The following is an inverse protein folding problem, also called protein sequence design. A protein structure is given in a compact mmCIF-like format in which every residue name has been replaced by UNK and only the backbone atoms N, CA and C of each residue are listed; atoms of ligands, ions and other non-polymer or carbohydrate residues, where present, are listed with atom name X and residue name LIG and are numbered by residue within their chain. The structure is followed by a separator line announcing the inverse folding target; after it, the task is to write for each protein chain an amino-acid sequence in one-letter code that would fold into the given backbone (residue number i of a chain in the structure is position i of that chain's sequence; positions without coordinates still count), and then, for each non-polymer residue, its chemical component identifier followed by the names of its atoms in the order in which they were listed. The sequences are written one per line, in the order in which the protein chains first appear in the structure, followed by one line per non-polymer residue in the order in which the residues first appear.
data_IF_591345980809
#
_entry.id   IF_591345980809
#
_cell.length_a   1.000
_cell.length_b   1.000
_cell.length_c   1.000
_cell.angle_alpha   90.00
_cell.angle_beta   90.00
_cell.angle_gamma   90.00
#
_symmetry.space_group_name_H-M   'P 1'
#
loop_
_entity.id
_entity.type
_entity.pdbx_description
1 polymer ?
#
# COMPACT_ATOMS: atom_id res chain seq x y z
N UNK A 1 1.03 12.54 5.15
CA UNK A 1 1.40 13.85 4.53
C UNK A 1 3.08 13.94 4.60
N UNK A 2 4.23 13.59 3.66
CA UNK A 2 5.25 13.44 4.48
C UNK A 2 5.82 14.76 4.13
N UNK A 3 5.21 15.55 3.37
CA UNK A 3 6.05 16.90 3.27
C UNK A 3 6.21 17.31 1.86
N UNK A 4 6.96 18.55 1.26
CA UNK A 4 7.15 18.81 -0.14
C UNK A 4 8.91 19.17 -0.14
N UNK A 5 9.51 18.92 -0.59
CA UNK A 5 11.04 19.52 -1.01
C UNK A 5 10.89 19.32 -2.96
N UNK A 6 12.37 20.16 -2.91
CA UNK A 6 12.48 20.97 -4.17
C UNK A 6 13.24 19.33 -4.89
N UNK A 7 12.71 19.09 -6.06
CA UNK A 7 13.51 17.79 -6.83
C UNK A 7 14.56 18.76 -7.43
N UNK A 8 15.73 18.04 -7.24
CA UNK A 8 16.78 18.53 -7.40
C UNK A 8 17.41 17.99 -9.08
N UNK A 9 16.57 17.20 -9.57
CA UNK A 9 16.67 16.77 -10.88
C UNK A 9 16.29 17.77 -11.87
N UNK A 10 14.95 18.29 -11.95
CA UNK A 10 14.15 19.29 -12.51
C UNK A 10 14.13 20.50 -11.86
N UNK A 11 13.82 20.47 -10.62
CA UNK A 11 13.88 21.78 -10.29
C UNK A 11 12.49 22.10 -9.72
N UNK A 12 11.10 20.70 -9.73
CA UNK A 12 10.02 21.07 -9.82
C UNK A 12 10.01 20.76 -8.43
N UNK A 13 8.81 21.44 -7.56
CA UNK A 13 8.50 21.11 -6.04
C UNK A 13 7.66 19.84 -6.18
N UNK A 14 8.08 19.13 -5.06
CA UNK A 14 7.20 17.47 -5.16
C UNK A 14 6.87 17.23 -4.07
N UNK A 15 5.59 17.23 -3.47
CA UNK A 15 4.95 16.62 -2.55
C UNK A 15 4.74 14.95 -2.34
N UNK A 16 4.75 14.48 -0.86
CA UNK A 16 5.21 13.15 -0.45
C UNK A 16 4.00 12.65 0.16
N UNK A 17 3.42 11.45 -0.19
CA UNK A 17 2.87 10.91 0.79
C UNK A 17 2.50 9.61 0.78
N UNK A 18 2.40 8.71 2.33
CA UNK A 18 2.32 7.51 2.07
C UNK A 18 0.58 7.27 2.44
N UNK A 19 0.19 6.32 1.99
CA UNK A 19 -0.84 5.32 1.99
C UNK A 19 -0.71 4.44 2.61
N UNK A 20 -1.44 3.92 3.83
CA UNK A 20 -1.48 2.23 4.42
C UNK A 20 -2.52 1.86 4.55
N UNK A 21 -3.24 0.85 4.19
CA UNK A 21 -4.58 0.11 3.91
C UNK A 21 -4.22 -1.40 4.20
N UNK A 22 -5.33 -1.69 4.79
CA UNK A 22 -5.56 -3.51 4.52
C UNK A 22 -7.03 -3.90 3.49
N UNK A 23 -6.73 -4.54 2.92
CA UNK A 23 -7.95 -5.22 2.13
C UNK A 23 -8.16 -6.98 2.41
N UNK A 24 -9.96 -7.07 2.93
CA UNK A 24 -9.74 -8.79 2.85
C UNK A 24 -9.97 -9.30 1.21
N UNK A 25 -8.67 -9.92 1.14
CA UNK A 25 -8.29 -10.74 -0.43
C UNK A 25 -9.65 -11.54 -0.77
N UNK A 26 -10.32 -12.29 0.45
CA UNK A 26 -11.73 -12.94 -0.16
C UNK A 26 -12.44 -12.29 -0.62
N UNK A 27 -12.77 -10.59 -0.32
CA UNK A 27 -13.58 -9.66 -0.88
C UNK A 27 -13.32 -9.75 -2.56
N UNK A 28 -12.41 -10.08 -2.91
CA UNK A 28 -12.12 -10.11 -4.43
C UNK A 28 -12.16 -11.55 -5.32
N UNK A 29 -12.35 -12.65 -4.63
CA UNK A 29 -12.27 -13.87 -5.10
C UNK A 29 -11.12 -14.27 -4.95
N UNK A 30 -10.03 -14.00 -3.79
CA UNK A 30 -9.05 -14.78 -3.55
C UNK A 30 -9.04 -15.76 -2.10
N UNK A 31 -9.88 -16.91 -2.40
CA UNK A 31 -10.16 -17.73 -1.66
C UNK A 31 -9.70 -19.02 -1.12
N UNK A 32 -8.48 -18.92 -1.78
CA UNK A 32 -7.50 -20.65 -1.56
C UNK A 32 -6.79 -19.94 -0.45
N UNK A 33 -7.10 -21.04 0.37
CA UNK A 33 -6.47 -21.46 1.55
C UNK A 33 -6.28 -22.94 1.97
N UNK A 34 -5.13 -23.22 2.58
CA UNK A 34 -5.18 -24.87 3.59
C UNK A 34 -5.16 -24.69 5.09
N UNK A 35 -6.03 -25.80 5.20
CA UNK A 35 -6.26 -25.47 6.65
C UNK A 35 -5.01 -26.28 6.75
N UNK A 36 -4.79 -26.26 8.63
CA UNK A 36 -3.30 -26.30 9.48
C UNK A 36 -4.08 -27.37 10.10
N UNK A 37 -3.38 -28.39 9.99
CA UNK A 37 -3.05 -29.89 11.19
C UNK A 37 -4.16 -29.29 12.31
N UNK A 38 -3.31 -28.06 13.16
CA UNK A 38 -3.63 -28.03 14.91
C UNK A 38 -4.69 -27.30 14.62
N UNK A 39 -5.59 -26.94 13.35
CA UNK A 39 -6.65 -25.86 13.21
C UNK A 39 -6.41 -24.70 12.96
N UNK A 40 -7.42 -24.06 12.07
CA UNK A 40 -6.81 -22.32 11.86
C UNK A 40 -7.01 -23.00 9.86
N UNK A 41 -5.90 -21.57 9.80
CA UNK A 41 -6.06 -21.22 8.35
C UNK A 41 -4.52 -21.09 8.01
N UNK A 42 -3.86 -21.49 6.71
CA UNK A 42 -2.59 -20.81 6.60
C UNK A 42 -1.78 -19.87 5.80
N UNK A 43 -3.04 -19.11 5.23
CA UNK A 43 -3.27 -17.64 5.05
C UNK A 43 -4.39 -16.54 5.07
N UNK A 44 -4.36 -15.48 6.07
CA UNK A 44 -4.82 -14.89 6.81
C UNK A 44 -5.05 -13.88 5.41
N UNK A 45 -6.52 -13.48 5.76
CA UNK A 45 -7.69 -12.98 5.17
C UNK A 45 -7.23 -11.19 4.78
N UNK A 46 -6.57 -10.34 5.97
CA UNK A 46 -5.94 -8.86 5.81
C UNK A 46 -4.58 -8.75 4.60
N UNK A 47 -4.93 -8.24 3.88
CA UNK A 47 -3.32 -8.03 2.95
C UNK A 47 -3.21 -6.03 3.28
N UNK A 48 -2.39 -6.51 4.24
CA UNK A 48 -2.01 -4.71 4.24
C UNK A 48 -1.15 -4.03 3.17
N UNK A 49 -1.02 -3.09 2.88
CA UNK A 49 -0.65 -2.48 1.98
C UNK A 49 0.31 -1.19 2.48
N UNK A 50 1.02 -0.38 1.58
CA UNK A 50 1.55 0.37 2.13
C UNK A 50 2.14 1.45 0.26
N UNK A 51 1.56 2.34 -0.03
CA UNK A 51 1.63 3.51 -1.18
C UNK A 51 2.26 4.42 -1.10
N UNK A 52 3.51 4.76 -1.53
CA UNK A 52 4.26 5.26 -1.63
C UNK A 52 3.96 6.59 -2.67
N UNK A 53 3.90 7.84 -2.99
CA UNK A 53 3.01 8.65 -4.00
C UNK A 53 3.92 9.72 -3.71
N UNK A 54 4.67 10.54 -5.11
CA UNK A 54 5.25 11.96 -5.06
C UNK A 54 4.59 11.92 -6.37
N UNK A 55 4.16 13.54 -6.14
CA UNK A 55 3.90 14.32 -7.10
C UNK A 55 4.01 15.40 -7.33
N UNK A 56 4.73 15.90 -8.67
CA UNK A 56 5.02 16.89 -9.12
C UNK A 56 3.95 18.34 -9.09
N UNK A 57 4.75 19.27 -8.66
CA UNK A 57 3.73 20.62 -8.51
C UNK A 57 3.94 21.56 -9.69
N UNK A 58 3.35 21.28 -10.49
CA UNK A 58 2.69 22.20 -12.16
C UNK A 58 2.00 23.68 -11.37
N UNK A 59 2.43 25.04 -12.02
CA UNK A 59 2.26 26.21 -11.89
C UNK A 59 0.92 26.16 -12.70
#
# INVERSE_FOLDING_TARGET
YEGQSKNPMNGATTVGFIVNGSINREKYGITFNQVLETGGVMIGKDVKFQVSLEFALED
#
